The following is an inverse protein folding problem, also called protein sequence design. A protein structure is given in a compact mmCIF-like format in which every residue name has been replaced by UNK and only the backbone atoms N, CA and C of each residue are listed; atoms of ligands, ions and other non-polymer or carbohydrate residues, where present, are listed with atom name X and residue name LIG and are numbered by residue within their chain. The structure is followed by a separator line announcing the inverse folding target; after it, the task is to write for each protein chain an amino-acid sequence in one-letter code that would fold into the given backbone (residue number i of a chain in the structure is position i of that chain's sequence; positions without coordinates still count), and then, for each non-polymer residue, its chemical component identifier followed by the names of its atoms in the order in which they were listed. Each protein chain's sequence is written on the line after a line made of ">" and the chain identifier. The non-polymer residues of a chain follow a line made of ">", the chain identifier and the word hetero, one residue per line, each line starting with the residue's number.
data_IF_709931661926
#
_entry.id   IF_709931661926
#
_cell.length_a   1.000
_cell.length_b   1.000
_cell.length_c   1.000
_cell.angle_alpha   90.00
_cell.angle_beta   90.00
_cell.angle_gamma   90.00
#
_symmetry.space_group_name_H-M   'P 1'
#
loop_
_entity.id
_entity.type
_entity.pdbx_description
1 polymer ?
#
# COMPACT_ATOMS: atom_id res chain seq x y z
N UNK A 1 -29.88 -12.41 -22.46
CA UNK A 1 -29.57 -12.22 -21.13
C UNK A 1 -28.39 -13.06 -21.27
N UNK A 2 -27.64 -12.44 -21.33
CA UNK A 2 -26.12 -13.19 -21.60
C UNK A 2 -25.08 -11.54 -21.63
N UNK A 3 -24.54 -11.00 -21.36
CA UNK A 3 -22.98 -10.35 -21.08
C UNK A 3 -22.47 -10.85 -20.41
N UNK A 4 -21.85 -12.09 -20.33
CA UNK A 4 -20.67 -12.69 -19.85
C UNK A 4 -19.62 -11.50 -19.91
N UNK A 5 -18.94 -10.97 -18.68
CA UNK A 5 -18.11 -10.49 -18.56
C UNK A 5 -17.09 -11.33 -18.52
N UNK A 6 -16.72 -11.71 -19.82
CA UNK A 6 -15.36 -12.47 -20.34
C UNK A 6 -14.17 -12.11 -20.14
N UNK A 7 -13.53 -11.92 -18.95
CA UNK A 7 -12.32 -11.03 -18.64
C UNK A 7 -11.37 -11.57 -19.95
N UNK A 8 -9.80 -11.05 -20.24
CA UNK A 8 -9.54 -11.61 -21.04
C UNK A 8 -8.82 -13.31 -20.63
N UNK A 9 -8.96 -14.27 -21.37
CA UNK A 9 -9.03 -15.18 -21.03
C UNK A 9 -7.07 -15.63 -20.71
N UNK A 10 -6.46 -14.79 -21.09
CA UNK A 10 -5.07 -15.35 -20.75
C UNK A 10 -4.88 -14.96 -19.40
N UNK A 11 -5.57 -13.87 -18.89
CA UNK A 11 -5.04 -13.00 -17.48
C UNK A 11 -4.58 -14.72 -15.93
N UNK A 12 -2.93 -14.23 -15.89
CA UNK A 12 -2.39 -15.52 -15.02
C UNK A 12 -2.84 -15.12 -13.96
N UNK A 13 -4.38 -15.63 -13.26
CA UNK A 13 -4.68 -15.24 -12.34
C UNK A 13 -4.01 -15.90 -11.09
N UNK A 14 -3.52 -17.11 -11.13
CA UNK A 14 -2.40 -17.72 -10.05
C UNK A 14 -1.28 -17.49 -9.97
N UNK A 15 -0.53 -16.58 -10.87
CA UNK A 15 0.72 -16.21 -10.36
C UNK A 15 0.75 -15.27 -8.88
N UNK A 16 1.71 -15.60 -8.41
CA UNK A 16 1.88 -14.41 -7.82
C UNK A 16 1.67 -12.72 -8.12
N UNK A 17 1.48 -12.17 -6.82
CA UNK A 17 1.01 -10.84 -6.94
C UNK A 17 1.98 -9.92 -8.29
N UNK A 18 3.29 -10.28 -7.81
CA UNK A 18 4.26 -9.26 -8.63
C UNK A 18 4.57 -9.98 -10.66
N UNK A 19 3.88 -11.39 -10.63
CA UNK A 19 4.50 -11.97 -11.76
C UNK A 19 3.56 -11.65 -12.41
N UNK A 20 2.01 -11.41 -12.08
CA UNK A 20 0.68 -10.96 -12.40
C UNK A 20 0.87 -9.14 -13.06
N UNK A 21 1.59 -8.59 -11.69
CA UNK A 21 1.86 -7.43 -12.35
C UNK A 21 2.78 -7.20 -13.08
N UNK A 22 3.69 -7.68 -13.50
CA UNK A 22 4.62 -8.19 -14.65
C UNK A 22 4.25 -8.15 -15.96
N UNK A 23 3.19 -9.18 -15.76
CA UNK A 23 2.31 -9.56 -16.89
C UNK A 23 1.20 -8.74 -17.37
N UNK A 24 0.99 -7.58 -16.24
CA UNK A 24 -0.06 -6.53 -16.83
C UNK A 24 0.91 -5.67 -17.32
N UNK A 25 2.45 -5.54 -17.19
CA UNK A 25 2.94 -4.40 -17.93
C UNK A 25 3.45 -4.97 -18.97
N UNK A 26 3.80 -5.89 -19.37
CA UNK A 26 3.86 -6.63 -21.01
C UNK A 26 2.76 -6.39 -21.97
N UNK A 27 1.32 -6.44 -21.04
CA UNK A 27 0.05 -6.12 -21.77
C UNK A 27 -0.15 -4.79 -22.08
N UNK A 28 -0.02 -3.64 -21.19
CA UNK A 28 -0.38 -2.47 -21.21
C UNK A 28 0.70 -1.35 -21.54
N UNK A 29 2.12 -1.62 -20.68
CA UNK A 29 3.24 -0.88 -20.81
C UNK A 29 2.61 -0.31 -19.06
N UNK A 30 4.16 0.64 -18.65
CA UNK A 30 4.72 1.00 -17.36
C UNK A 30 3.26 2.17 -16.55
N UNK A 31 3.24 2.98 -17.98
CA UNK A 31 2.68 4.03 -17.48
C UNK A 31 1.01 3.81 -17.47
N UNK A 32 0.32 3.20 -18.11
CA UNK A 32 -0.49 2.63 -18.28
C UNK A 32 -0.88 1.80 -16.81
N UNK A 33 -0.64 0.68 -16.75
CA UNK A 33 -0.54 0.01 -15.24
C UNK A 33 -0.67 1.27 -14.24
N UNK A 34 0.73 1.94 -14.15
CA UNK A 34 0.08 3.21 -12.87
C UNK A 34 -1.17 4.06 -13.16
N UNK A 35 -1.27 4.28 -14.30
CA UNK A 35 -2.70 5.13 -14.51
C UNK A 35 -3.94 4.46 -13.81
N UNK A 36 -4.37 2.92 -14.09
CA UNK A 36 -4.85 1.90 -13.52
C UNK A 36 -5.04 1.75 -12.45
N UNK A 37 -3.37 1.78 -11.94
CA UNK A 37 -3.17 1.44 -10.62
C UNK A 37 -4.01 2.40 -9.16
N UNK A 38 -3.55 4.07 -9.70
CA UNK A 38 -3.78 5.08 -9.37
C UNK A 38 -5.84 4.89 -9.60
N UNK A 39 -6.51 4.88 -10.34
CA UNK A 39 -7.58 5.12 -10.83
C UNK A 39 -8.30 4.07 -9.62
N UNK A 40 -8.00 3.05 -9.30
CA UNK A 40 -8.11 1.77 -8.59
C UNK A 40 -8.26 2.36 -6.93
N UNK A 41 -6.92 2.85 -7.03
CA UNK A 41 -6.44 3.60 -5.54
C UNK A 41 -7.80 5.00 -5.16
N UNK A 42 -7.76 5.21 -5.83
CA UNK A 42 -9.41 6.63 -6.14
C UNK A 42 -10.48 6.03 -5.80
N UNK A 43 -10.68 4.69 -5.90
CA UNK A 43 -12.06 3.51 -5.55
C UNK A 43 -12.65 4.09 -7.13
N UNK A 44 -12.07 4.04 -7.96
CA UNK A 44 -12.52 4.49 -9.61
C UNK A 44 -12.56 3.13 -10.19
N UNK A 45 -12.84 3.00 -11.19
CA UNK A 45 -13.35 1.88 -12.34
C UNK A 45 -11.78 1.95 -13.33
N UNK A 46 -10.67 1.13 -13.14
CA UNK A 46 -9.83 1.01 -13.36
C UNK A 46 -9.78 -0.15 -14.99
N UNK A 47 -10.65 -1.24 -15.32
CA UNK A 47 -11.15 -1.77 -15.87
C UNK A 47 -11.38 -3.37 -15.63
N UNK A 48 -12.08 -4.19 -16.03
CA UNK A 48 -12.57 -5.65 -15.71
C UNK A 48 -11.11 -6.56 -15.53
N UNK A 49 -10.35 -6.20 -16.77
CA UNK A 49 -9.03 -6.89 -16.67
C UNK A 49 -8.19 -6.59 -15.76
N UNK A 50 -7.70 -5.26 -15.62
CA UNK A 50 -6.89 -4.81 -14.80
C UNK A 50 -6.91 -4.90 -13.43
N UNK A 51 -8.39 -4.98 -12.99
CA UNK A 51 -8.78 -5.40 -11.81
C UNK A 51 -8.95 -6.99 -11.23
N UNK A 52 -8.21 -7.73 -12.66
CA UNK A 52 -7.82 -9.09 -12.15
C UNK A 52 -6.39 -9.01 -12.07
N UNK A 53 -5.48 -7.86 -12.96
CA UNK A 53 -4.11 -8.10 -12.73
C UNK A 53 -3.81 -7.52 -11.48
N UNK A 54 -4.24 -6.69 -10.86
CA UNK A 54 -4.33 -6.31 -9.20
C UNK A 54 -4.43 -7.23 -8.35
N UNK A 55 -6.19 -7.88 -8.12
CA UNK A 55 -6.93 -8.42 -7.49
C UNK A 55 -6.75 -10.01 -7.32
N UNK A 56 -6.42 -10.78 -8.72
CA UNK A 56 -6.12 -11.96 -8.72
C UNK A 56 -7.42 -12.67 -8.80
N UNK A 57 -7.56 -13.90 -8.52
CA UNK A 57 -9.12 -14.57 -8.40
C UNK A 57 -10.35 -13.93 -7.78
N UNK A 58 -9.12 -13.37 -6.54
CA UNK A 58 -10.66 -12.23 -5.83
C UNK A 58 -11.03 -11.13 -6.32
N UNK A 59 -10.16 -10.77 -7.31
CA UNK A 59 -11.42 -10.09 -8.49
C UNK A 59 -12.26 -10.73 -9.28
N UNK A 60 -12.59 -12.03 -9.66
CA UNK A 60 -13.54 -12.37 -10.29
C UNK A 60 -14.26 -12.61 -9.42
N UNK A 61 -14.21 -12.74 -8.00
CA UNK A 61 -15.73 -12.91 -6.59
C UNK A 61 -16.15 -11.43 -6.94
N UNK A 62 -15.37 -10.45 -7.05
CA UNK A 62 -16.08 -8.72 -7.43
C UNK A 62 -16.72 -8.53 -8.87
N UNK A 63 -16.25 -9.45 -9.58
CA UNK A 63 -16.96 -9.06 -11.29
C UNK A 63 -18.02 -10.40 -11.38
N UNK A 64 -18.27 -11.28 -10.22
CA UNK A 64 -19.48 -12.41 -10.10
C UNK A 64 -20.31 -11.41 -9.30
N UNK A 65 -20.63 -10.66 -9.06
CA UNK A 65 -21.18 -9.89 -7.99
C UNK A 65 -21.05 -9.14 -6.37
N UNK A 66 -20.02 -10.01 -5.95
CA UNK A 66 -19.24 -9.77 -4.75
C UNK A 66 -18.99 -8.32 -4.16
N UNK A 67 -19.33 -8.02 -3.24
CA UNK A 67 -19.01 -6.11 -2.70
C UNK A 67 -17.94 -6.30 -2.74
N UNK A 68 -16.76 -5.32 -3.45
CA UNK A 68 -15.83 -4.63 -3.93
C UNK A 68 -14.87 -4.27 -2.61
N UNK A 69 -15.87 -3.74 -1.86
CA UNK A 69 -15.72 -2.63 -0.40
C UNK A 69 -14.67 -2.13 -0.73
N UNK A 70 -13.47 -2.04 0.20
CA UNK A 70 -11.55 -1.36 -0.05
C UNK A 70 -11.17 -2.11 -0.92
N UNK A 71 -11.55 -3.29 -1.71
CA UNK A 71 -10.29 -4.28 -1.96
C UNK A 71 -9.57 -3.59 -2.99
N UNK A 72 -10.11 -2.28 -4.14
CA UNK A 72 -9.49 -2.06 -5.45
C UNK A 72 -8.46 -1.39 -5.19
N UNK A 73 -9.07 -0.03 -3.92
CA UNK A 73 -8.26 0.77 -3.86
C UNK A 73 -6.91 -0.15 -2.77
N UNK A 74 -6.66 -0.99 -2.03
CA UNK A 74 -6.00 -1.52 -1.66
C UNK A 74 -5.08 -2.33 -2.75
N UNK A 75 -5.54 -3.15 -3.87
CA UNK A 75 -4.95 -3.47 -4.84
C UNK A 75 -4.35 -2.33 -5.75
N UNK A 76 -5.00 -1.32 -5.72
CA UNK A 76 -4.46 -0.15 -6.10
C UNK A 76 -2.95 -0.20 -5.82
N UNK A 77 -3.16 0.37 -4.38
CA UNK A 77 -1.41 0.88 -3.77
C UNK A 77 -0.70 -0.16 -3.68
N UNK A 78 -1.35 -1.63 -3.61
CA UNK A 78 -0.23 -2.64 -3.98
C UNK A 78 0.43 -2.75 -4.86
N UNK A 79 -0.05 -2.82 -6.26
CA UNK A 79 0.45 -2.12 -7.26
C UNK A 79 1.58 -1.34 -7.63
N UNK A 80 1.12 -0.31 -6.81
CA UNK A 80 2.52 1.04 -6.94
C UNK A 80 3.97 0.39 -5.93
N UNK A 81 3.72 -1.13 -5.23
CA UNK A 81 5.29 -1.30 -4.71
C UNK A 81 5.67 -2.71 -5.79
N UNK A 82 5.40 -2.44 -7.43
CA UNK A 82 5.28 -3.20 -7.91
C UNK A 82 5.72 -2.31 -9.48
N UNK A 83 5.15 -1.60 -9.66
CA UNK A 83 5.42 -0.83 -11.10
C UNK A 83 4.82 0.42 -10.34
N UNK A 84 6.01 1.88 -10.56
CA UNK A 84 5.91 2.50 -9.56
C UNK A 84 6.26 4.23 -10.84
N UNK A 85 5.83 5.11 -10.26
CA UNK A 85 6.13 6.57 -11.24
C UNK A 85 5.59 7.60 -10.09
N UNK A 86 6.81 7.94 -9.74
CA UNK A 86 6.85 9.91 -9.33
C UNK A 86 5.62 10.20 -8.89
N UNK A 87 4.88 10.52 -10.38
CA UNK A 87 3.63 11.44 -10.62
C UNK A 87 2.85 10.87 -9.42
N UNK A 88 2.84 9.06 -8.87
CA UNK A 88 2.07 8.44 -7.99
C UNK A 88 1.97 8.98 -6.28
N UNK A 89 3.55 9.63 -6.40
CA UNK A 89 3.41 9.89 -4.47
C UNK A 89 1.85 10.55 -4.11
N UNK A 90 1.48 11.78 -4.42
CA UNK A 90 0.53 12.46 -3.97
C UNK A 90 -0.67 11.80 -3.91
N UNK A 91 -1.30 10.91 -4.67
CA UNK A 91 -2.38 9.91 -4.08
C UNK A 91 -1.42 9.15 -3.20
N UNK A 92 -0.83 8.47 -3.32
CA UNK A 92 -0.41 7.80 -2.02
C UNK A 92 0.10 8.30 -0.38
N UNK A 93 0.19 9.31 -0.56
CA UNK A 93 0.46 10.61 0.67
C UNK A 93 -1.46 10.48 1.00
N UNK A 94 -2.26 10.81 0.16
CA UNK A 94 -3.78 11.21 0.28
C UNK A 94 -4.34 9.71 0.99
N UNK A 95 -3.61 8.25 0.12
CA UNK A 95 -4.06 7.32 1.05
C UNK A 95 -3.57 6.68 2.12
N UNK A 96 -3.13 7.79 2.51
CA UNK A 96 -2.54 7.35 4.24
C UNK A 96 -3.82 7.89 5.38
N UNK A 97 -4.78 8.64 4.42
CA UNK A 97 -6.09 9.50 5.56
C UNK A 97 -7.37 8.43 4.72
N UNK A 98 -7.26 7.23 4.19
CA UNK A 98 -7.95 6.22 3.96
C UNK A 98 -9.18 6.18 5.03
N UNK A 99 -10.27 5.74 4.31
CA UNK A 99 -11.53 5.32 5.71
C UNK A 99 -10.69 3.79 6.20
N UNK A 100 -10.73 3.05 5.19
CA UNK A 100 -9.59 1.38 5.56
C UNK A 100 -8.35 1.70 5.62
N UNK A 101 -8.29 0.46 7.25
CA UNK A 101 -6.64 0.58 7.29
C UNK A 101 -5.81 0.08 6.53
N UNK A 102 -6.55 -0.51 5.93
CA UNK A 102 -5.82 -1.72 5.36
C UNK A 102 -4.98 -0.89 4.18
N UNK A 103 -5.73 -0.08 3.47
CA UNK A 103 -5.09 1.22 2.31
C UNK A 103 -4.47 1.76 3.28
N UNK A 104 -4.76 2.60 4.25
CA UNK A 104 -3.74 2.91 4.89
C UNK A 104 -2.32 2.53 5.16
N UNK A 105 -2.41 1.10 5.99
CA UNK A 105 -1.22 0.26 5.82
C UNK A 105 -0.28 0.05 4.70
N UNK A 106 -1.30 -0.10 4.02
CA UNK A 106 -0.75 -0.30 2.58
C UNK A 106 0.57 1.21 1.97
N UNK A 107 -0.64 1.89 1.71
CA UNK A 107 0.25 3.44 1.52
C UNK A 107 1.13 3.77 2.22
N UNK A 108 1.45 3.19 3.51
CA UNK A 108 2.69 3.79 4.76
C UNK A 108 3.49 2.50 4.10
N UNK A 109 3.26 1.53 3.92
CA UNK A 109 4.28 1.04 3.11
C UNK A 109 4.74 0.95 1.37
N UNK A 110 4.05 1.58 0.76
CA UNK A 110 4.60 2.11 -0.21
C UNK A 110 5.58 3.30 0.09
N UNK A 111 5.15 4.22 1.19
CA UNK A 111 5.90 5.49 1.37
C UNK A 111 7.43 4.65 2.00
N UNK A 112 7.14 3.80 2.66
CA UNK A 112 8.57 3.92 2.80
C UNK A 112 9.79 2.73 2.02
N UNK A 113 9.11 1.95 0.68
CA UNK A 113 9.38 1.30 -0.13
C UNK A 113 10.05 2.27 -1.53
N UNK A 114 9.31 3.31 -1.94
CA UNK A 114 9.36 4.44 -2.41
C UNK A 114 10.12 5.72 -1.56
N UNK A 115 10.48 5.48 -0.29
CA UNK A 115 10.96 7.01 0.06
C UNK A 115 10.92 8.01 -0.37
N UNK A 116 8.95 7.69 -0.25
CA UNK A 116 8.26 9.48 -0.23
C UNK A 116 8.64 9.86 1.25
N UNK A 117 8.79 11.55 1.03
CA UNK A 117 8.96 12.15 2.29
C UNK A 117 7.65 12.52 2.40
N UNK A 118 6.96 11.69 4.13
CA UNK A 118 5.93 11.74 4.67
C UNK A 118 5.64 12.01 6.39
N UNK A 119 7.30 12.59 7.03
CA UNK A 119 6.89 12.20 7.94
C UNK A 119 6.01 12.68 9.26
N UNK A 120 5.26 13.93 8.93
CA UNK A 120 4.32 14.47 9.64
C UNK A 120 2.90 13.40 9.47
N UNK A 121 2.67 13.01 8.31
CA UNK A 121 1.47 11.84 8.15
C UNK A 121 1.92 10.94 8.78
N UNK A 122 3.03 10.10 8.92
CA UNK A 122 3.78 8.84 9.53
C UNK A 122 3.53 8.91 10.97
N UNK A 123 3.59 10.00 11.76
CA UNK A 123 3.75 10.24 13.15
C UNK A 123 2.39 10.40 13.44
N UNK A 124 1.00 10.66 12.28
CA UNK A 124 -0.47 10.96 12.83
C UNK A 124 -0.61 9.41 12.89
N UNK A 125 -0.18 8.68 11.98
CA UNK A 125 -0.33 7.07 11.87
C UNK A 125 0.17 6.48 13.06
N UNK A 126 1.32 6.73 13.86
CA UNK A 126 1.30 6.01 14.63
C UNK A 126 0.64 6.01 15.86
N UNK A 127 -0.37 7.08 16.28
CA UNK A 127 -1.39 7.12 16.68
C UNK A 127 -2.91 6.19 16.38
N UNK A 128 -2.38 5.87 14.93
CA UNK A 128 -4.05 4.90 14.65
C UNK A 128 -4.17 3.93 15.16
N UNK A 129 -6.13 3.91 15.02
CA UNK A 129 -6.36 2.85 15.52
C UNK A 129 -6.25 1.16 15.37
N UNK A 130 -5.29 0.64 14.19
CA UNK A 130 -5.18 -0.36 13.57
C UNK A 130 -3.71 -0.56 14.39
N UNK A 131 -3.13 -1.27 14.87
CA UNK A 131 -1.96 -1.99 15.37
C UNK A 131 -0.99 -2.26 13.89
N UNK A 132 -1.61 -2.43 13.17
CA UNK A 132 -1.01 -2.59 12.11
C UNK A 132 -0.36 -1.24 10.82
N UNK A 133 -1.50 -0.50 10.95
CA UNK A 133 -0.97 0.54 10.25
C UNK A 133 -0.26 1.64 11.47
N UNK A 134 -0.32 1.34 12.84
CA UNK A 134 0.79 2.31 13.57
C UNK A 134 2.67 1.47 13.41
N UNK A 135 2.13 -0.16 13.27
CA UNK A 135 3.75 -0.93 12.77
C UNK A 135 3.72 -0.55 11.53
N UNK A 136 3.40 0.03 10.53
CA UNK A 136 3.61 0.09 9.39
C UNK A 136 4.18 1.83 9.26
N UNK A 137 3.67 2.62 10.16
CA UNK A 137 4.03 3.95 10.30
C UNK A 137 5.48 3.72 11.23
N UNK A 138 5.69 3.27 11.80
CA UNK A 138 6.81 3.42 12.89
C UNK A 138 7.81 3.08 12.05
N UNK A 139 7.84 2.02 11.24
CA UNK A 139 8.87 1.61 10.25
C UNK A 139 9.04 2.64 8.74
N UNK A 140 8.25 3.10 8.50
CA UNK A 140 8.41 4.26 7.46
C UNK A 140 8.95 5.62 8.02
N UNK A 141 8.72 5.74 9.30
CA UNK A 141 9.38 7.01 10.09
C UNK A 141 10.46 6.67 10.60
N UNK A 142 11.03 4.99 11.17
CA UNK A 142 12.38 5.27 11.07
C UNK A 142 13.01 5.42 9.94
N UNK A 143 13.01 5.40 8.79
CA UNK A 143 13.86 5.15 7.80
C UNK A 143 13.78 6.80 6.91
N UNK A 144 13.38 7.90 7.51
CA UNK A 144 12.82 8.87 7.42
C UNK A 144 13.18 10.14 8.01
N UNK A 145 12.68 9.49 9.58
CA UNK A 145 12.12 10.68 10.75
C UNK A 145 13.99 11.22 11.31
N UNK A 146 14.03 12.21 11.32
CA UNK A 146 15.03 12.75 12.23
C UNK A 146 14.99 12.21 13.77
N UNK A 147 15.61 12.95 14.74
CA UNK A 147 16.33 12.74 15.98
C UNK A 147 14.67 13.10 16.95
N UNK A 148 14.19 13.90 16.44
CA UNK A 148 13.21 14.89 17.33
C UNK A 148 12.02 13.58 17.47
N UNK A 149 12.27 12.35 16.58
CA UNK A 149 11.05 11.49 15.60
C UNK A 149 11.36 10.45 16.78
N UNK A 150 12.62 10.47 18.29
CA UNK A 150 12.37 9.59 19.22
C UNK A 150 11.15 9.46 19.82
N UNK A 151 10.82 10.23 20.48
CA UNK A 151 10.11 10.38 21.58
C UNK A 151 8.53 10.15 21.12
N UNK A 152 8.20 10.60 19.56
CA UNK A 152 7.43 9.57 19.10
C UNK A 152 7.21 8.46 19.04
N UNK A 153 8.48 7.48 18.43
CA UNK A 153 8.84 5.82 18.50
C UNK A 153 8.47 5.41 19.90
N UNK A 154 9.24 5.89 21.01
CA UNK A 154 9.64 5.65 22.05
C UNK A 154 8.11 5.14 23.01
N UNK A 155 7.24 5.98 22.80
CA UNK A 155 6.15 6.04 23.30
C UNK A 155 5.14 4.35 22.98
N UNK A 156 5.17 3.73 21.87
CA UNK A 156 5.23 2.45 21.39
C UNK A 156 6.08 1.12 22.22
N UNK A 157 7.14 1.38 22.92
CA UNK A 157 7.05 0.26 23.74
C UNK A 157 6.32 -0.39 24.78
N UNK A 158 5.63 0.83 24.51
CA UNK A 158 4.39 0.26 25.77
C UNK A 158 3.10 0.26 25.19
N UNK A 159 2.72 -0.01 23.72
CA UNK A 159 2.12 -0.09 22.84
C UNK A 159 0.53 -1.25 23.61
N UNK A 160 -0.10 -0.39 23.57
CA UNK A 160 -1.87 -1.37 23.71
C UNK A 160 -1.74 -2.61 23.03
N UNK A 161 -1.31 -2.74 21.95
CA UNK A 161 -0.96 -3.77 21.32
C UNK A 161 0.27 -4.22 21.13
N UNK A 162 0.68 -5.65 21.51
CA UNK A 162 1.90 -6.04 22.00
C UNK A 162 2.23 -6.53 20.87
N UNK A 163 1.81 -6.83 19.76
CA UNK A 163 2.99 -6.61 18.41
C UNK A 163 3.83 -5.59 17.91
N UNK A 164 2.87 -4.34 18.33
CA UNK A 164 3.54 -2.71 17.98
C UNK A 164 4.70 -3.17 18.67
N UNK A 165 4.94 -3.16 19.95
CA UNK A 165 6.10 -3.31 21.20
C UNK A 165 7.55 -3.63 20.15
N UNK A 166 7.58 -4.38 19.66
CA UNK A 166 8.80 -5.22 18.59
C UNK A 166 9.18 -4.42 17.73
N UNK A 167 7.95 -3.74 17.14
CA UNK A 167 8.15 -3.07 15.47
C UNK A 167 8.87 -1.61 16.65
N UNK A 168 8.31 -0.66 17.58
CA UNK A 168 9.40 0.36 17.56
C UNK A 168 10.38 0.15 18.11
N UNK A 169 10.77 -0.76 19.29
CA UNK A 169 12.48 -1.16 19.33
C UNK A 169 13.01 -1.37 17.91
N UNK A 170 12.92 -1.59 17.03
CA UNK A 170 13.41 -2.02 15.97
C UNK A 170 13.36 -0.56 15.24
N UNK A 171 12.26 0.03 14.94
CA UNK A 171 12.18 1.38 14.59
C UNK A 171 13.31 2.11 15.28
N UNK A 172 13.47 2.01 16.88
CA UNK A 172 14.19 3.52 17.35
C UNK A 172 15.65 2.76 17.24
N UNK A 173 16.17 1.60 16.73
CA UNK A 173 17.01 0.71 16.36
C UNK A 173 17.76 1.33 14.79
N UNK A 174 16.66 1.26 14.05
CA UNK A 174 16.78 1.51 12.87
C UNK A 174 17.11 2.57 12.75
N UNK A 175 15.93 3.95 13.26
CA UNK A 175 16.57 5.58 13.40
C UNK A 175 17.89 5.93 13.72
N UNK A 176 18.25 5.47 14.70
CA UNK A 176 19.26 5.55 15.62
C UNK A 176 21.05 4.98 14.62
N UNK A 177 21.03 4.07 14.02
CA UNK A 177 21.50 4.08 12.66
C UNK A 177 21.84 4.01 11.92
N UNK A 178 20.35 4.82 11.37
CA UNK A 178 20.75 5.88 10.07
C UNK A 178 21.37 7.08 10.02
N UNK A 179 21.19 7.54 11.20
CA UNK A 179 21.23 9.05 12.09
C UNK A 179 22.83 9.01 13.00
N UNK A 180 23.38 7.69 12.82
CA UNK A 180 24.68 7.81 13.27
C UNK A 180 25.47 7.79 11.87
N UNK A 181 25.22 7.44 10.79
CA UNK A 181 25.74 6.98 9.50
C UNK A 181 25.59 7.98 8.38
N UNK A 182 24.97 9.14 9.01
CA UNK A 182 24.97 10.64 8.07
C UNK A 182 26.29 11.39 9.13
#
# INVERSE_FOLDING_TARGET
>A
MEKKLNPHPDIPLDLPTGERLRAAVDHYGEEKVVANALALLRGENAGKDFLLYAGGRHGLGILDGAPALYWPELWGARTLLHVWDDAAAPLVLTGLSNQAWRVREMCARVVLERGIPAAPELVRLTDDENARVRSAALRALAAQGTAEHHAVIARHFSDRDKSVRPVAQQARDTLNARLAAE
#
